data_IF_581263116668
#
_entry.id   IF_581263116668
#
_cell.length_a   1.000
_cell.length_b   1.000
_cell.length_c   1.000
_cell.angle_alpha   90.00
_cell.angle_beta   90.00
_cell.angle_gamma   90.00
#
_symmetry.space_group_name_H-M   'P 1'
#
loop_
_entity.id
_entity.type
_entity.pdbx_description
1 polymer ?
#
# COMPACT_ATOMS: atom_id res chain seq x y z
N UNK A 1 17.81 -3.66 15.93
CA UNK A 1 17.30 -2.07 14.82
C UNK A 1 18.31 -2.18 13.14
N UNK A 2 16.94 -2.41 12.96
CA UNK A 2 17.25 -2.33 11.27
C UNK A 2 16.33 -1.05 10.74
N UNK A 3 17.00 -0.30 9.82
CA UNK A 3 16.63 1.09 8.90
C UNK A 3 16.32 0.06 7.49
N UNK A 4 15.17 -0.16 7.26
CA UNK A 4 14.90 -0.34 5.80
C UNK A 4 14.18 0.52 4.78
N UNK A 5 14.86 0.78 3.75
CA UNK A 5 14.54 1.63 3.32
C UNK A 5 13.39 1.26 2.19
N UNK A 6 12.87 -0.06 2.16
CA UNK A 6 11.50 -0.32 2.15
C UNK A 6 10.55 -0.79 2.60
N UNK A 7 9.30 -0.30 2.61
CA UNK A 7 8.51 -0.26 3.52
C UNK A 7 7.66 -1.69 3.40
N UNK A 8 7.64 -2.37 2.82
CA UNK A 8 7.30 -3.83 2.50
C UNK A 8 8.18 -4.99 2.98
N UNK A 9 9.49 -4.40 3.08
CA UNK A 9 10.30 -5.34 3.36
C UNK A 9 10.14 -5.57 5.16
N UNK A 10 10.30 -4.04 5.69
CA UNK A 10 10.05 -3.80 7.10
C UNK A 10 8.55 -4.10 7.58
N UNK A 11 7.60 -4.22 6.33
CA UNK A 11 6.39 -4.93 6.81
C UNK A 11 6.45 -6.31 7.21
N UNK A 12 7.35 -7.10 6.39
CA UNK A 12 7.65 -8.63 6.56
C UNK A 12 7.82 -9.14 7.71
N UNK A 13 9.22 -8.42 8.01
CA UNK A 13 10.05 -8.85 8.74
C UNK A 13 10.36 -8.47 10.41
N UNK A 14 9.27 -7.11 10.72
CA UNK A 14 8.98 -6.15 11.66
C UNK A 14 7.92 -6.69 12.79
N UNK A 15 8.66 -7.01 13.89
CA UNK A 15 7.54 -7.34 14.91
C UNK A 15 6.70 -6.18 15.25
N UNK A 16 7.39 -4.75 15.38
CA UNK A 16 6.57 -3.46 15.44
C UNK A 16 6.95 -2.29 14.41
N UNK A 17 6.30 -1.64 13.95
CA UNK A 17 6.72 -0.39 12.96
C UNK A 17 6.18 0.70 13.67
N UNK A 18 7.19 1.76 13.80
CA UNK A 18 6.66 3.44 14.60
C UNK A 18 7.16 3.77 13.02
N UNK A 19 5.76 4.74 12.60
CA UNK A 19 6.23 5.86 11.59
C UNK A 19 6.21 7.20 12.58
N UNK A 20 6.94 8.02 11.59
CA UNK A 20 7.10 9.43 12.11
C UNK A 20 6.80 10.33 10.94
N UNK A 21 5.86 11.41 11.48
CA UNK A 21 5.90 12.55 10.67
C UNK A 21 6.31 13.84 11.02
N UNK A 22 7.02 14.61 10.27
CA UNK A 22 8.13 15.48 10.40
C UNK A 22 8.10 15.87 11.73
N UNK A 23 8.45 14.44 12.58
CA UNK A 23 9.05 14.28 14.07
C UNK A 23 8.66 14.03 15.02
N UNK A 24 7.17 13.76 14.70
CA UNK A 24 6.17 13.45 15.47
C UNK A 24 6.02 12.26 15.34
N UNK A 25 5.59 11.05 16.23
CA UNK A 25 4.72 10.02 16.34
C UNK A 25 3.72 10.00 15.95
N UNK A 26 3.30 9.27 14.30
CA UNK A 26 1.99 9.20 13.86
C UNK A 26 1.52 8.04 14.30
N UNK A 27 2.14 6.84 14.16
CA UNK A 27 1.89 5.23 14.51
C UNK A 27 2.59 4.58 14.84
N UNK A 28 2.86 3.80 16.51
CA UNK A 28 3.44 2.52 16.53
C UNK A 28 2.34 1.48 16.86
N UNK A 29 2.80 0.34 16.03
CA UNK A 29 1.99 -0.81 16.10
C UNK A 29 2.79 -2.06 15.65
N UNK A 30 1.84 -3.04 15.68
CA UNK A 30 2.49 -4.43 14.42
C UNK A 30 2.45 -3.73 13.07
N UNK A 31 2.99 -4.60 12.11
CA UNK A 31 3.01 -3.98 10.79
C UNK A 31 1.80 -4.04 10.32
N UNK A 32 0.63 -4.91 10.48
CA UNK A 32 -1.13 -4.70 9.95
C UNK A 32 -1.85 -3.24 11.04
N UNK A 33 -1.17 -2.85 12.01
CA UNK A 33 -2.04 -1.89 12.70
C UNK A 33 -0.82 -0.36 11.88
N UNK A 34 0.17 -0.32 11.68
CA UNK A 34 0.97 0.45 11.57
C UNK A 34 0.88 0.78 9.85
N UNK A 35 0.52 0.07 9.00
CA UNK A 35 0.40 0.03 7.49
C UNK A 35 -0.93 -0.22 6.86
N UNK A 36 -1.41 1.16 6.90
CA UNK A 36 -2.90 1.07 6.58
C UNK A 36 -3.00 2.57 5.54
N UNK A 37 -4.15 2.14 4.58
CA UNK A 37 -4.22 3.40 2.84
C UNK A 37 -4.44 4.73 3.85
N UNK A 38 -4.40 4.99 5.10
CA UNK A 38 -4.39 6.50 5.64
C UNK A 38 -3.47 6.95 5.95
N UNK A 39 -2.48 5.69 6.94
CA UNK A 39 -1.10 6.77 6.92
C UNK A 39 -0.39 6.54 6.23
N UNK A 40 -0.16 5.99 4.74
CA UNK A 40 0.34 5.92 3.76
C UNK A 40 -0.27 7.25 3.19
N UNK A 41 -1.52 7.45 3.04
CA UNK A 41 -1.59 8.98 2.62
C UNK A 41 -1.50 10.07 3.61
N UNK A 42 -1.56 9.78 4.68
CA UNK A 42 -0.94 11.22 5.76
C UNK A 42 0.77 11.45 5.33
N UNK A 43 1.30 10.58 5.79
CA UNK A 43 2.62 10.02 5.72
C UNK A 43 3.38 10.80 4.40
N UNK A 44 2.76 9.79 3.24
CA UNK A 44 3.65 9.50 2.18
C UNK A 44 3.17 10.38 0.86
N UNK A 45 1.79 10.83 1.33
CA UNK A 45 0.57 11.66 0.29
C UNK A 45 0.18 10.69 -1.43
N UNK A 46 0.48 8.69 -0.92
CA UNK A 46 0.32 8.44 -2.05
C UNK A 46 -1.39 7.53 -1.62
N UNK A 47 -2.26 7.48 -2.69
CA UNK A 47 -3.27 6.34 -2.57
C UNK A 47 -2.69 5.15 -2.86
N UNK A 48 -2.75 4.43 -1.81
CA UNK A 48 -2.86 2.66 -2.11
C UNK A 48 -3.63 2.28 -1.03
N UNK A 49 -3.82 0.79 -1.63
CA UNK A 49 -4.41 -0.66 -1.12
C UNK A 49 -3.42 -1.05 -0.35
N UNK A 50 -3.69 -1.45 1.03
CA UNK A 50 -2.92 -3.00 1.42
C UNK A 50 -3.71 -4.15 1.71
N UNK A 51 -3.44 -5.03 1.01
CA UNK A 51 -3.72 -6.16 0.65
C UNK A 51 -3.14 -7.67 1.38
N UNK A 52 -3.60 -8.32 1.30
CA UNK A 52 -2.68 -9.88 1.60
C UNK A 52 -2.77 -10.69 0.53
N UNK A 53 -1.36 -11.14 0.18
CA UNK A 53 -1.46 -12.00 -0.62
C UNK A 53 -2.19 -13.47 -0.18
N UNK A 54 -2.19 -14.62 -0.88
CA UNK A 54 -2.35 -16.14 -0.49
C UNK A 54 -1.82 -17.11 0.29
N UNK A 55 -0.09 -16.09 1.06
CA UNK A 55 0.45 -16.86 2.13
C UNK A 55 0.42 -16.05 3.24
N UNK A 56 -0.49 -14.80 3.34
CA UNK A 56 -0.95 -14.15 4.68
C UNK A 56 0.28 -13.32 4.52
N UNK A 57 1.05 -12.84 3.69
CA UNK A 57 1.96 -11.45 3.69
C UNK A 57 1.00 -10.24 3.28
N UNK A 58 1.52 -9.25 4.01
CA UNK A 58 0.93 -7.66 3.76
C UNK A 58 1.83 -7.55 2.12
N UNK A 59 0.95 -6.72 0.84
CA UNK A 59 1.13 -5.90 -0.32
C UNK A 59 0.94 -5.01 -0.26
N UNK A 60 1.45 -4.20 -0.40
CA UNK A 60 0.93 -2.39 -0.58
C UNK A 60 0.90 -2.63 -2.11
N UNK A 61 -0.38 -1.95 -2.88
CA UNK A 61 -0.46 -1.93 -4.23
C UNK A 61 -0.94 -0.60 -4.10
N UNK A 62 -0.42 0.32 -5.44
CA UNK A 62 -0.21 1.91 -5.40
C UNK A 62 -0.99 2.38 -6.11
N UNK A 63 -2.07 3.26 -5.67
CA UNK A 63 -2.65 3.73 -7.45
C UNK A 63 -2.73 4.41 -7.63
N UNK A 64 -1.60 5.98 -6.85
CA UNK A 64 -1.19 7.33 -7.53
C UNK A 64 -0.84 7.51 -6.20
N UNK A 65 -0.84 9.26 -6.96
CA UNK A 65 -0.22 10.27 -6.02
C UNK A 65 -1.62 10.76 -5.51
N UNK A 66 -1.89 11.39 -4.23
CA UNK A 66 -2.69 12.03 -4.09
C UNK A 66 -2.33 13.80 -4.41
N UNK A 67 -2.97 14.37 -4.75
CA UNK A 67 -2.71 16.00 -5.60
C UNK A 67 -4.13 16.29 -4.39
N UNK A 68 -4.04 17.46 -3.76
CA UNK A 68 -4.71 18.05 -3.01
C UNK A 68 -6.01 18.40 -3.76
N UNK A 69 -6.68 18.06 -4.90
CA UNK A 69 -7.83 18.68 -5.62
C UNK A 69 -8.42 17.55 -6.75
N UNK A 70 -8.68 16.36 -5.83
CA UNK A 70 -9.12 15.27 -6.81
C UNK A 70 -9.93 14.08 -5.67
N UNK A 71 -11.04 14.95 -5.62
CA UNK A 71 -12.40 14.06 -4.93
C UNK A 71 -12.60 12.44 -5.66
N UNK A 72 -12.74 12.47 -7.06
CA UNK A 72 -12.71 11.53 -7.97
C UNK A 72 -12.34 9.88 -7.90
N UNK A 73 -11.18 10.01 -7.72
CA UNK A 73 -10.71 8.57 -8.17
C UNK A 73 -10.88 7.44 -7.34
N UNK A 74 -11.49 7.06 -7.04
CA UNK A 74 -11.78 5.95 -6.24
C UNK A 74 -12.36 4.45 -7.76
N UNK A 75 -11.74 3.48 -7.35
CA UNK A 75 -11.95 2.31 -8.02
C UNK A 75 -11.63 2.14 -9.59
N UNK A 76 -10.20 1.77 -9.90
CA UNK A 76 -10.12 1.18 -11.59
C UNK A 76 -10.11 -0.35 -11.51
N UNK A 77 -11.02 -0.68 -11.93
CA UNK A 77 -11.03 -2.11 -12.20
C UNK A 77 -10.04 -3.17 -12.79
N UNK A 78 -9.69 -4.06 -11.87
CA UNK A 78 -8.52 -5.20 -12.41
C UNK A 78 -8.68 -5.26 -13.86
N UNK A 79 -7.71 -4.83 -14.81
CA UNK A 79 -7.46 -5.29 -15.99
C UNK A 79 -7.04 -6.37 -16.16
N UNK A 80 -7.46 -7.63 -16.11
CA UNK A 80 -7.00 -8.88 -16.49
C UNK A 80 -7.24 -8.73 -17.93
N UNK A 81 -6.26 -8.93 -18.58
CA UNK A 81 -5.75 -9.20 -19.84
C UNK A 81 -5.64 -10.68 -19.89
N UNK A 82 -6.64 -11.32 -20.29
CA UNK A 82 -6.34 -12.47 -21.14
C UNK A 82 -7.22 -12.21 -22.42
N UNK A 83 -6.27 -11.90 -23.64
CA UNK A 83 -6.51 -11.82 -24.92
C UNK A 83 -6.32 -12.93 -25.69
N UNK A 84 -6.69 -13.41 -26.53
CA UNK A 84 -6.85 -14.24 -27.98
C UNK A 84 -6.42 -15.40 -27.37
N UNK A 85 -7.57 -16.52 -28.76
CA UNK A 85 -8.20 -17.46 -28.75
C UNK A 85 -9.68 -17.32 -29.52
N UNK A 86 -9.91 -17.25 -30.85
CA UNK A 86 -10.87 -17.34 -31.40
C UNK A 86 -10.89 -16.81 -32.64
N UNK A 87 -10.03 -17.59 -33.74
CA UNK A 87 -10.23 -17.54 -34.85
C UNK A 87 -10.99 -18.88 -35.35
N UNK A 88 -12.76 -18.62 -35.42
CA UNK A 88 -13.20 -18.95 -36.51
C UNK A 88 -14.44 -18.32 -37.56
N UNK A 89 -13.77 -19.16 -38.81
CA UNK A 89 -14.68 -18.95 -39.57
C UNK A 89 -14.53 -17.79 -40.71
#
# INVERSE_FOLDING_TARGET
MIVLHDLMLAAQWADRIVVLDKGRLHIAGTPVEAITPQMLADVYGIAARVEYCSKGRLQIMTDGLIRPHDPGCQASPTSGKTREGNLAR
#
